data_IF_300283121480
#
_entry.id   IF_300283121480
#
_cell.length_a   1.000
_cell.length_b   1.000
_cell.length_c   1.000
_cell.angle_alpha   90.00
_cell.angle_beta   90.00
_cell.angle_gamma   90.00
#
_symmetry.space_group_name_H-M   'P 1'
#
loop_
_entity.id
_entity.type
_entity.pdbx_description
1 polymer ?
#
# COMPACT_ATOMS: atom_id res chain seq x y z
N UNK A 1 -2.71 10.92 -8.00
CA UNK A 1 -1.76 10.27 -7.40
C UNK A 1 -1.95 9.06 -7.46
N UNK A 2 -0.67 8.43 -7.83
CA UNK A 2 -0.18 7.07 -8.04
C UNK A 2 0.32 6.38 -7.03
N UNK A 3 -0.22 4.81 -6.90
CA UNK A 3 0.02 4.02 -6.02
C UNK A 3 0.23 2.93 -6.82
N UNK A 4 1.28 1.98 -7.00
CA UNK A 4 1.41 0.72 -6.95
C UNK A 4 2.18 0.12 -5.98
N UNK A 5 1.98 -0.95 -5.88
CA UNK A 5 1.95 -2.29 -4.93
C UNK A 5 3.26 -3.48 -5.37
N UNK A 6 3.96 -3.93 -4.77
CA UNK A 6 5.09 -4.53 -5.06
C UNK A 6 5.06 -5.73 -3.90
N UNK A 7 4.94 -7.46 -4.13
CA UNK A 7 5.03 -8.30 -2.98
C UNK A 7 6.82 -8.43 -2.13
N UNK A 8 7.30 -8.24 -1.38
CA UNK A 8 8.23 -8.20 -0.77
C UNK A 8 8.44 -9.60 -0.14
N UNK A 9 9.18 -10.41 -1.30
CA UNK A 9 9.12 -12.02 -0.98
C UNK A 9 10.13 -12.16 0.45
N UNK A 10 11.55 -11.18 0.77
CA UNK A 10 12.57 -11.46 1.77
C UNK A 10 11.90 -11.05 3.33
N UNK A 11 10.48 -10.27 2.95
CA UNK A 11 9.98 -9.85 4.57
C UNK A 11 8.79 -10.93 4.40
N UNK A 12 8.01 -11.34 3.32
CA UNK A 12 6.64 -11.57 3.48
C UNK A 12 5.73 -10.84 3.23
N UNK A 13 6.39 -9.37 3.45
CA UNK A 13 5.76 -8.09 3.17
C UNK A 13 4.78 -7.49 1.70
N UNK A 14 4.17 -5.98 1.82
CA UNK A 14 3.95 -5.56 0.96
C UNK A 14 5.17 -4.01 0.59
N UNK A 15 5.57 -3.94 -0.08
CA UNK A 15 5.82 -2.92 -0.31
C UNK A 15 4.81 -1.40 -1.28
N UNK A 16 4.23 -0.70 -1.14
CA UNK A 16 3.96 0.26 -1.31
C UNK A 16 4.28 1.88 -1.88
N UNK A 17 4.10 1.83 -2.92
CA UNK A 17 5.10 2.74 -3.81
C UNK A 17 3.78 3.92 -3.80
N UNK A 18 4.11 5.21 -3.60
CA UNK A 18 3.33 6.62 -3.49
C UNK A 18 4.06 7.39 -4.04
N UNK A 19 3.27 7.99 -4.76
CA UNK A 19 3.83 9.15 -5.87
C UNK A 19 2.94 9.53 -5.47
N UNK A 20 3.26 11.46 -5.76
CA UNK A 20 2.13 12.59 -5.54
C UNK A 20 3.06 13.75 -7.20
N UNK A 21 2.10 13.08 -8.41
CA UNK A 21 2.05 13.59 -9.45
C UNK A 21 0.89 15.10 -9.78
N UNK A 22 0.69 15.49 -8.52
CA UNK A 22 -0.27 16.19 -8.10
C UNK A 22 0.53 17.71 -8.52
N UNK A 23 -0.29 18.89 -8.27
CA UNK A 23 0.63 20.29 -8.05
C UNK A 23 0.63 20.74 -6.63
N UNK A 24 -0.06 20.51 -5.54
CA UNK A 24 0.09 20.67 -4.27
C UNK A 24 0.93 19.17 -3.29
N UNK A 25 1.61 19.45 -2.29
CA UNK A 25 2.16 18.79 -1.33
C UNK A 25 0.68 18.35 -0.54
N UNK A 26 0.39 16.72 -0.41
CA UNK A 26 -0.55 15.82 -0.14
C UNK A 26 -0.01 14.85 1.36
N UNK A 27 -0.90 14.64 2.01
CA UNK A 27 -0.92 13.72 2.90
C UNK A 27 -1.45 12.49 2.94
N UNK A 28 -1.12 11.21 2.50
CA UNK A 28 -1.70 10.27 2.43
C UNK A 28 -1.83 9.24 3.52
N UNK A 29 -3.46 8.41 3.48
CA UNK A 29 -3.72 7.86 4.80
C UNK A 29 -3.98 6.60 4.25
N UNK A 30 -3.01 5.28 4.64
CA UNK A 30 -2.61 4.24 4.99
C UNK A 30 -3.98 3.40 5.69
N UNK A 31 -4.93 2.56 5.79
CA UNK A 31 -5.25 1.72 6.66
C UNK A 31 -6.11 0.36 6.29
N UNK A 32 -5.37 -0.66 7.11
CA UNK A 32 -5.96 -2.10 7.26
C UNK A 32 -7.35 -1.89 7.11
N UNK A 33 -8.23 -2.65 6.17
CA UNK A 33 -9.32 -3.13 6.46
C UNK A 33 -9.91 -4.83 6.72
N UNK A 34 -9.31 -4.95 6.30
CA UNK A 34 -9.11 -6.77 6.57
C UNK A 34 -8.00 -7.72 7.47
N UNK A 35 -6.72 -7.05 7.09
CA UNK A 35 -5.43 -7.67 7.70
C UNK A 35 -4.45 -6.99 8.25
N UNK A 36 -3.92 -7.15 9.69
CA UNK A 36 -3.20 -6.43 10.36
C UNK A 36 -4.19 -5.34 11.00
N UNK A 37 -5.14 -5.35 11.69
CA UNK A 37 -6.05 -4.80 12.44
C UNK A 37 -5.92 -3.83 13.28
N UNK A 38 -6.16 -2.49 13.05
CA UNK A 38 -5.57 -1.36 13.52
C UNK A 38 -4.29 -0.91 13.28
N UNK A 39 -3.89 -1.55 12.12
CA UNK A 39 -2.35 -1.20 11.22
C UNK A 39 -2.89 0.37 10.32
N UNK A 40 -2.54 1.23 10.42
CA UNK A 40 -2.16 2.45 10.11
C UNK A 40 -0.79 3.62 9.92
N UNK A 41 -1.01 3.88 8.68
CA UNK A 41 0.24 5.19 8.33
C UNK A 41 -0.03 6.14 7.88
N UNK A 42 0.43 7.36 8.13
CA UNK A 42 0.06 8.83 7.28
C UNK A 42 1.58 8.99 7.00
N UNK A 43 1.43 9.58 5.74
CA UNK A 43 2.77 9.53 4.69
C UNK A 43 2.47 11.15 3.90
N UNK A 44 3.66 11.69 4.35
CA UNK A 44 3.54 13.30 3.58
C UNK A 44 4.08 13.90 2.16
N UNK A 45 3.96 13.56 1.00
CA UNK A 45 4.40 13.28 -0.04
C UNK A 45 4.57 15.56 -0.67
N UNK A 46 5.51 15.69 -0.56
CA UNK A 46 5.72 17.16 -1.29
C UNK A 46 5.03 16.84 -2.78
N UNK A 47 5.16 18.08 -3.44
CA UNK A 47 4.99 17.91 -5.04
C UNK A 47 5.91 17.70 -5.68
N UNK A 48 5.20 16.57 -6.61
CA UNK A 48 6.26 15.69 -7.60
C UNK A 48 7.29 14.50 -6.28
N UNK A 49 6.80 14.80 -5.29
CA UNK A 49 7.17 13.57 -3.89
C UNK A 49 7.32 11.93 -4.28
N UNK A 50 7.73 11.21 -3.81
CA UNK A 50 7.48 9.68 -4.24
C UNK A 50 7.85 9.19 -2.58
N UNK A 51 7.53 8.19 -2.08
CA UNK A 51 7.86 7.16 -0.80
C UNK A 51 7.11 6.05 -1.26
N UNK A 52 8.62 5.35 -0.48
CA UNK A 52 8.20 3.22 0.02
C UNK A 52 7.40 3.25 1.25
N UNK A 53 6.64 2.81 1.35
CA UNK A 53 5.96 2.33 2.94
C UNK A 53 5.84 0.77 2.34
N UNK A 54 6.78 0.07 3.34
CA UNK A 54 6.48 -1.48 3.80
C UNK A 54 5.74 -1.45 4.54
N UNK A 55 4.26 -2.32 4.59
CA UNK A 55 3.02 -2.80 4.61
C UNK A 55 2.86 -3.80 5.41
N UNK A 56 2.61 -4.44 6.56
CA UNK A 56 2.49 -6.15 6.96
C UNK A 56 1.27 -6.94 6.50
N UNK A 57 1.76 -8.01 6.13
CA UNK A 57 0.78 -8.97 5.85
C UNK A 57 -0.09 -10.07 6.78
N UNK A 58 -0.63 -10.56 6.93
CA UNK A 58 -1.26 -11.78 7.97
C UNK A 58 -1.58 -13.24 6.93
N UNK A 59 -0.36 -13.98 7.15
CA UNK A 59 0.39 -14.92 6.44
C UNK A 59 0.02 -14.96 4.54
N UNK A 60 0.35 -13.55 4.58
CA UNK A 60 0.49 -13.08 3.29
C UNK A 60 -0.61 -12.30 2.46
N UNK A 61 -1.98 -12.37 3.32
CA UNK A 61 -2.93 -11.72 3.13
C UNK A 61 -2.51 -10.14 3.39
N UNK A 62 -3.29 -9.32 2.78
CA UNK A 62 -3.13 -7.54 2.78
C UNK A 62 -4.35 -7.15 1.79
N UNK A 63 -5.06 -5.98 2.73
CA UNK A 63 -6.13 -5.40 2.32
C UNK A 63 -5.67 -4.04 3.05
N UNK A 64 -5.52 -2.97 2.05
CA UNK A 64 -4.86 -1.79 2.82
C UNK A 64 -6.20 -0.68 1.86
N UNK A 65 -6.76 0.08 2.46
CA UNK A 65 -6.77 1.64 2.00
C UNK A 65 -6.10 2.93 2.01
N UNK A 66 -6.10 3.43 0.91
CA UNK A 66 -4.73 4.92 0.71
C UNK A 66 -6.06 5.83 0.40
N UNK A 67 -6.15 6.55 1.15
CA UNK A 67 -6.73 8.11 0.87
C UNK A 67 -5.80 9.41 1.19
N UNK A 68 -6.59 10.18 0.29
CA UNK A 68 -5.59 11.71 0.62
C UNK A 68 -6.65 12.79 1.59
N UNK A 69 -5.85 13.06 2.56
CA UNK A 69 -6.63 14.17 3.33
C UNK A 69 -6.91 15.28 2.40
N UNK A 70 -6.27 16.00 1.80
CA UNK A 70 -6.42 16.94 0.56
C UNK A 70 -7.45 16.92 -0.58
N UNK A 71 -7.61 15.52 -0.67
CA UNK A 71 -8.71 15.44 -1.82
C UNK A 71 -9.59 14.18 -1.22
N UNK A 72 -10.61 14.53 -1.02
CA UNK A 72 -11.06 13.56 -0.77
C UNK A 72 -12.44 12.44 -1.49
N UNK A 73 -11.98 13.02 -3.01
CA UNK A 73 -12.19 12.07 -4.20
C UNK A 73 -11.16 11.03 -4.29
N UNK A 74 -9.90 11.11 -3.60
CA UNK A 74 -8.85 10.10 -3.62
C UNK A 74 -9.36 8.94 -3.03
N UNK A 75 -9.80 7.33 -3.16
CA UNK A 75 -9.46 6.50 -2.54
C UNK A 75 -9.00 5.50 -3.45
N UNK A 76 -8.26 4.62 -2.91
CA UNK A 76 -7.44 3.57 -3.41
C UNK A 76 -7.32 2.14 -2.56
N UNK A 77 -8.08 1.15 -3.05
CA UNK A 77 -8.00 -0.16 -2.31
C UNK A 77 -6.81 -0.98 -3.30
N UNK A 78 -5.55 -1.21 -2.32
CA UNK A 78 -4.92 -2.53 -2.99
C UNK A 78 -5.20 -4.10 -1.96
N UNK A 79 -5.85 -4.95 -2.43
CA UNK A 79 -5.89 -6.09 -1.59
C UNK A 79 -5.26 -7.27 -2.82
N UNK A 80 -4.87 -8.20 -1.67
CA UNK A 80 -4.43 -9.15 -2.61
C UNK A 80 -3.68 -10.46 -1.30
N UNK A 81 -2.89 -11.47 -1.71
CA UNK A 81 -1.85 -12.44 -0.92
C UNK A 81 -0.68 -12.07 -1.81
N UNK A 82 0.73 -11.88 -0.85
CA UNK A 82 2.06 -12.43 -1.38
C UNK A 82 2.31 -13.84 -1.80
N UNK A 83 2.49 -14.40 -2.48
CA UNK A 83 2.73 -15.92 -3.02
C UNK A 83 3.97 -15.62 -2.43
N UNK A 84 4.10 -16.69 -1.66
CA UNK A 84 5.93 -17.30 -0.94
C UNK A 84 6.01 -17.86 -1.49
N UNK A 85 5.55 -18.26 -2.78
CA UNK A 85 6.58 -19.27 -4.22
C UNK A 85 6.54 -20.88 -3.36
N UNK A 86 5.67 -21.61 -2.50
CA UNK A 86 5.59 -22.90 -2.59
C UNK A 86 5.44 -22.97 -3.63
N UNK A 87 6.04 -24.53 -4.35
CA UNK A 87 6.03 -24.44 -5.62
C UNK A 87 4.32 -25.18 -6.24
N UNK A 88 4.36 -24.54 -7.03
CA UNK A 88 2.88 -24.22 -7.55
C UNK A 88 2.63 -25.64 -8.54
N UNK A 89 1.88 -26.96 -7.98
CA UNK A 89 1.51 -27.57 -9.16
C UNK A 89 0.54 -26.87 -10.14
N UNK A 90 0.82 -26.71 -11.21
CA UNK A 90 -0.11 -26.41 -12.13
C UNK A 90 -0.89 -27.84 -12.08
N UNK A 91 -2.44 -27.92 -12.26
CA UNK A 91 -2.74 -29.07 -13.14
C UNK A 91 -3.80 -28.61 -13.63
#
# INVERSE_FOLDING_TARGET
MDVASRPDARTGGLALELRNAGRDGITLRLRALGYAPGEKREVRLPVGGAQTVEWPTDQGWYDVEVTAAQDRTFRRRITGRVENGAAGVTG
#
